data_IF_913498356035
#
_entry.id   IF_913498356035
#
_cell.length_a   1.000
_cell.length_b   1.000
_cell.length_c   1.000
_cell.angle_alpha   90.00
_cell.angle_beta   90.00
_cell.angle_gamma   90.00
#
_symmetry.space_group_name_H-M   'P 1'
#
loop_
_entity.id
_entity.type
_entity.pdbx_description
1 polymer ?
#
# COMPACT_ATOMS: atom_id res chain seq x y z
N UNK A 1 -9.86 -16.19 -70.63
CA UNK A 1 -8.67 -16.28 -70.51
C UNK A 1 -7.79 -15.87 -68.82
N UNK A 2 -7.44 -17.11 -68.58
CA UNK A 2 -6.93 -16.43 -67.06
C UNK A 2 -5.81 -15.50 -67.43
N UNK A 3 -5.51 -14.36 -67.00
CA UNK A 3 -4.25 -12.93 -66.92
C UNK A 3 -3.01 -14.07 -66.00
N UNK A 4 -2.15 -14.33 -66.57
CA UNK A 4 -0.74 -14.71 -66.39
C UNK A 4 -0.22 -13.93 -65.32
N UNK A 5 0.04 -15.16 -64.17
CA UNK A 5 0.46 -13.86 -62.91
C UNK A 5 1.86 -13.35 -63.18
N UNK A 6 2.42 -13.55 -64.02
CA UNK A 6 3.94 -13.48 -64.77
C UNK A 6 3.84 -11.59 -64.74
N UNK A 7 2.74 -10.66 -65.26
CA UNK A 7 2.39 -9.19 -65.81
C UNK A 7 2.52 -8.92 -64.27
N UNK A 8 1.84 -9.40 -63.43
CA UNK A 8 2.19 -8.60 -62.03
C UNK A 8 3.86 -8.55 -61.33
N UNK A 9 4.51 -9.83 -61.52
CA UNK A 9 5.45 -9.49 -61.03
C UNK A 9 6.62 -8.61 -62.11
N UNK A 10 6.58 -8.53 -63.27
CA UNK A 10 6.65 -7.60 -64.17
C UNK A 10 8.35 -8.64 -64.45
N UNK A 11 7.70 -9.44 -65.09
CA UNK A 11 8.59 -10.39 -66.00
C UNK A 11 10.05 -10.82 -65.83
N UNK A 12 10.93 -10.15 -65.05
CA UNK A 12 12.10 -10.51 -64.60
C UNK A 12 12.54 -10.93 -63.61
N UNK A 13 13.65 -11.88 -63.72
CA UNK A 13 14.15 -12.39 -62.55
C UNK A 13 14.48 -11.76 -61.11
N UNK A 14 14.77 -10.27 -61.23
CA UNK A 14 14.38 -9.47 -60.20
C UNK A 14 13.72 -9.13 -59.22
N UNK A 15 12.09 -9.30 -59.92
CA UNK A 15 10.85 -9.03 -59.36
C UNK A 15 10.41 -10.57 -58.27
N UNK A 16 10.83 -11.60 -59.33
CA UNK A 16 11.02 -12.87 -58.39
C UNK A 16 11.74 -13.19 -57.24
N UNK A 17 12.98 -12.62 -57.38
CA UNK A 17 13.73 -12.47 -55.84
C UNK A 17 13.08 -11.57 -55.12
N UNK A 18 12.65 -10.51 -55.51
CA UNK A 18 12.18 -9.09 -54.87
C UNK A 18 10.72 -9.81 -53.84
N UNK A 19 10.09 -10.78 -54.50
CA UNK A 19 9.16 -11.42 -53.70
C UNK A 19 9.50 -12.67 -52.76
N UNK A 20 10.64 -13.03 -53.31
CA UNK A 20 10.92 -14.17 -52.42
C UNK A 20 11.32 -13.64 -51.62
N UNK A 21 12.96 -12.00 -51.00
CA UNK A 21 12.82 -11.50 -49.89
C UNK A 21 11.86 -11.17 -49.04
N UNK A 22 10.50 -10.46 -50.15
CA UNK A 22 9.82 -10.32 -48.86
C UNK A 22 8.91 -11.38 -48.39
N UNK A 23 8.65 -12.52 -49.10
CA UNK A 23 8.26 -13.54 -48.39
C UNK A 23 8.77 -14.42 -47.34
N UNK A 24 10.30 -14.27 -47.15
CA UNK A 24 11.47 -14.75 -46.60
C UNK A 24 11.24 -14.05 -45.06
N UNK A 25 11.35 -12.21 -45.07
CA UNK A 25 11.31 -11.34 -44.16
C UNK A 25 9.65 -11.77 -43.39
N UNK A 26 8.20 -11.80 -44.32
CA UNK A 26 7.15 -12.13 -43.99
C UNK A 26 6.90 -13.31 -43.15
N UNK A 27 7.90 -14.34 -43.72
CA UNK A 27 8.66 -15.58 -42.27
C UNK A 27 9.22 -15.60 -41.51
N UNK A 28 9.71 -15.28 -41.21
CA UNK A 28 10.61 -14.40 -39.88
C UNK A 28 10.40 -13.62 -39.00
N UNK A 29 9.31 -12.60 -39.51
CA UNK A 29 8.80 -11.75 -38.60
C UNK A 29 7.20 -12.36 -38.13
N UNK A 30 6.73 -13.40 -38.69
CA UNK A 30 5.78 -14.56 -38.30
C UNK A 30 6.21 -15.58 -37.06
N UNK A 31 7.71 -15.82 -37.27
CA UNK A 31 8.29 -17.03 -36.31
C UNK A 31 8.17 -15.91 -35.25
N UNK A 32 9.03 -15.03 -35.54
CA UNK A 32 9.51 -14.04 -34.16
C UNK A 32 7.78 -13.72 -33.50
N UNK A 33 7.19 -13.22 -34.34
CA UNK A 33 6.11 -13.18 -33.22
C UNK A 33 4.95 -14.64 -32.25
N UNK A 34 5.26 -15.74 -33.15
CA UNK A 34 4.85 -16.94 -32.49
C UNK A 34 6.08 -17.46 -31.33
N UNK A 35 7.42 -16.88 -31.06
CA UNK A 35 8.21 -17.25 -30.49
C UNK A 35 8.03 -16.13 -28.81
N UNK A 36 7.49 -15.14 -29.48
CA UNK A 36 7.64 -14.27 -28.19
C UNK A 36 5.91 -14.19 -27.60
N UNK A 37 5.06 -14.55 -28.45
CA UNK A 37 3.79 -14.63 -27.76
C UNK A 37 3.95 -16.39 -27.16
N UNK A 38 4.52 -16.96 -27.15
CA UNK A 38 5.00 -18.71 -26.11
C UNK A 38 6.08 -18.52 -25.17
N UNK A 39 6.54 -17.06 -25.30
CA UNK A 39 6.86 -16.47 -23.86
C UNK A 39 6.04 -15.62 -23.29
N UNK A 40 4.90 -15.07 -23.09
CA UNK A 40 3.94 -14.69 -22.66
C UNK A 40 3.49 -15.57 -22.21
N UNK A 41 3.60 -15.65 -20.75
CA UNK A 41 2.50 -16.60 -19.78
C UNK A 41 1.24 -15.85 -19.47
N UNK A 42 0.72 -17.23 -19.92
CA UNK A 42 -0.80 -16.87 -20.19
C UNK A 42 -1.36 -16.02 -18.76
N UNK A 43 -2.40 -15.51 -18.92
CA UNK A 43 -2.77 -14.64 -17.79
C UNK A 43 -3.59 -15.47 -16.99
N UNK A 44 -2.87 -15.51 -15.81
CA UNK A 44 -3.94 -16.54 -14.51
C UNK A 44 -5.25 -16.22 -14.20
N UNK A 45 -6.07 -17.20 -14.95
CA UNK A 45 -7.59 -16.58 -14.95
C UNK A 45 -7.74 -16.33 -13.48
N UNK A 46 -8.51 -15.20 -13.85
CA UNK A 46 -8.91 -14.05 -12.55
C UNK A 46 -9.76 -14.97 -11.82
N UNK A 47 -9.54 -15.27 -10.55
CA UNK A 47 -10.37 -16.18 -9.93
C UNK A 47 -11.72 -15.29 -9.48
N UNK A 48 -12.59 -15.91 -9.51
CA UNK A 48 -14.10 -15.61 -9.26
C UNK A 48 -14.05 -13.93 -7.99
N UNK A 49 -14.11 -12.54 -8.06
CA UNK A 49 -13.84 -12.08 -6.87
C UNK A 49 -14.54 -12.10 -5.60
N UNK A 50 -13.93 -13.08 -4.95
CA UNK A 50 -14.68 -13.55 -3.08
C UNK A 50 -14.93 -15.10 -3.05
N UNK A 51 -14.38 -15.86 -3.84
CA UNK A 51 -13.66 -17.22 -3.37
C UNK A 51 -12.36 -17.42 -3.24
N UNK A 52 -11.70 -18.02 -2.44
CA UNK A 52 -10.29 -18.35 -1.77
C UNK A 52 -9.97 -19.49 -2.90
N UNK A 53 -8.68 -19.73 -3.35
CA UNK A 53 -8.08 -21.23 -4.15
C UNK A 53 -8.12 -21.89 -3.07
N UNK A 54 -7.12 -23.20 -3.16
CA UNK A 54 -7.00 -24.24 -2.17
C UNK A 54 -5.54 -23.73 -1.66
N UNK A 55 -4.78 -22.97 -2.44
CA UNK A 55 -3.87 -22.71 -2.45
C UNK A 55 -4.09 -21.18 -1.42
N UNK A 56 -4.83 -20.18 -1.77
CA UNK A 56 -5.21 -19.22 -0.31
C UNK A 56 -5.90 -19.91 1.13
N UNK A 57 -6.74 -20.79 0.62
CA UNK A 57 -7.12 -21.03 2.01
C UNK A 57 -5.90 -21.81 2.84
N UNK A 58 -5.28 -22.76 2.65
CA UNK A 58 -3.86 -23.28 3.22
C UNK A 58 -3.33 -22.02 3.88
N UNK A 59 -2.96 -21.33 2.89
CA UNK A 59 -1.47 -20.06 3.11
C UNK A 59 -2.67 -19.00 4.26
N UNK A 60 -3.79 -19.01 4.66
CA UNK A 60 -4.65 -18.27 5.76
C UNK A 60 -5.27 -19.07 6.09
N UNK A 61 -5.17 -20.04 6.92
CA UNK A 61 -5.41 -21.12 7.39
C UNK A 61 -5.75 -21.08 8.51
N UNK A 62 -4.18 -20.30 9.26
CA UNK A 62 -4.38 -19.71 10.71
C UNK A 62 -4.93 -18.49 11.27
N UNK A 63 -5.30 -17.61 9.74
CA UNK A 63 -6.48 -16.75 10.33
C UNK A 63 -7.87 -17.41 10.12
N UNK A 64 -8.04 -18.08 9.65
CA UNK A 64 -9.48 -18.80 9.16
C UNK A 64 -10.15 -19.43 10.34
N UNK A 65 -8.75 -20.29 11.46
CA UNK A 65 -9.14 -20.83 12.68
C UNK A 65 -9.29 -20.00 14.09
N UNK A 66 -8.84 -18.43 13.59
CA UNK A 66 -9.16 -17.79 14.70
C UNK A 66 -10.47 -16.87 14.74
N UNK A 67 -11.63 -17.48 16.25
CA UNK A 67 -12.73 -17.02 16.09
C UNK A 67 -13.03 -15.77 15.61
N UNK A 68 -12.46 -14.83 16.17
CA UNK A 68 -12.87 -13.29 15.85
C UNK A 68 -12.41 -13.19 14.54
N UNK A 69 -11.85 -13.39 13.71
CA UNK A 69 -11.16 -13.28 12.08
C UNK A 69 -12.53 -14.67 11.60
N UNK A 70 -11.81 -15.66 11.49
CA UNK A 70 -12.63 -17.09 10.59
C UNK A 70 -12.68 -16.88 9.15
N UNK A 71 -13.38 -17.47 8.40
CA UNK A 71 -13.55 -17.34 6.90
C UNK A 71 -14.23 -15.98 6.80
N UNK A 72 -14.99 -15.09 7.09
CA UNK A 72 -15.94 -13.94 6.87
C UNK A 72 -15.16 -13.11 7.00
N UNK A 73 -13.97 -12.98 7.91
CA UNK A 73 -13.05 -11.73 8.02
C UNK A 73 -11.98 -12.31 7.39
N UNK A 74 -11.91 -13.21 7.04
CA UNK A 74 -10.55 -13.29 6.19
C UNK A 74 -11.37 -12.95 4.41
N UNK A 75 -12.44 -13.25 4.29
CA UNK A 75 -12.98 -12.68 3.17
C UNK A 75 -13.37 -11.14 3.12
N UNK A 76 -13.80 -10.50 4.43
CA UNK A 76 -13.28 -8.76 4.70
C UNK A 76 -12.02 -8.50 3.73
N UNK A 77 -11.34 -8.90 4.66
CA UNK A 77 -9.64 -8.88 4.14
C UNK A 77 -9.44 -8.70 3.02
N UNK A 78 -9.82 -9.76 2.34
CA UNK A 78 -9.51 -10.07 0.70
C UNK A 78 -10.64 -8.87 -0.32
N UNK A 79 -12.00 -8.65 0.18
CA UNK A 79 -12.46 -7.50 -0.32
C UNK A 79 -11.73 -6.07 -0.41
N UNK A 80 -11.15 -6.03 1.10
CA UNK A 80 -10.51 -4.80 1.38
C UNK A 80 -10.06 -3.79 1.01
N UNK A 81 -9.82 -2.97 0.50
CA UNK A 81 -8.82 -1.89 0.07
C UNK A 81 -8.31 -0.74 1.18
N UNK A 82 -6.61 -0.87 1.17
CA UNK A 82 -5.87 -0.33 2.22
C UNK A 82 -5.36 1.12 1.29
N UNK A 83 -5.34 1.99 1.66
CA UNK A 83 -4.15 3.24 1.43
C UNK A 83 -3.11 3.40 2.83
N UNK A 84 -2.09 3.32 2.57
CA UNK A 84 -0.81 3.13 3.29
C UNK A 84 0.25 4.94 2.70
N UNK A 85 -0.08 5.56 3.29
CA UNK A 85 0.65 6.77 3.35
C UNK A 85 2.19 6.64 3.53
N UNK A 86 3.20 6.74 2.97
CA UNK A 86 4.29 6.55 3.15
C UNK A 86 4.77 5.02 3.44
N UNK A 87 5.93 4.69 2.29
CA UNK A 87 6.42 3.29 2.43
C UNK A 87 8.16 3.47 3.54
N UNK A 88 8.10 4.20 4.88
CA UNK A 88 9.20 4.26 5.50
C UNK A 88 8.96 3.49 6.39
N UNK A 89 9.78 3.51 7.37
CA UNK A 89 10.20 2.75 8.61
C UNK A 89 8.43 2.32 9.11
N UNK A 90 7.63 3.63 9.64
CA UNK A 90 6.27 2.42 10.12
C UNK A 90 5.57 1.79 8.94
N UNK A 91 5.83 2.65 7.52
CA UNK A 91 5.10 1.60 6.43
C UNK A 91 5.64 0.78 5.96
N UNK A 92 6.73 0.18 6.42
CA UNK A 92 7.37 -1.02 5.88
C UNK A 92 7.13 -1.81 6.50
N UNK A 93 6.95 -2.31 8.00
CA UNK A 93 6.35 -3.68 8.91
C UNK A 93 4.57 -3.73 7.88
N UNK A 94 3.76 -2.29 7.87
CA UNK A 94 2.58 -2.42 7.87
C UNK A 94 2.00 -2.80 6.62
N UNK A 95 3.04 -2.76 5.62
CA UNK A 95 2.34 -3.14 4.34
C UNK A 95 2.75 -4.75 4.04
N UNK A 96 4.04 -5.19 5.10
CA UNK A 96 4.57 -6.44 4.74
C UNK A 96 3.24 -7.38 5.69
N UNK A 97 2.84 -6.69 6.69
CA UNK A 97 1.81 -7.72 7.41
C UNK A 97 0.53 -7.42 6.83
N UNK A 98 0.24 -6.28 6.15
CA UNK A 98 -1.28 -6.49 5.41
C UNK A 98 -1.05 -7.34 4.27
N UNK A 99 0.09 -7.47 3.52
CA UNK A 99 0.01 -8.19 2.29
C UNK A 99 -0.27 -9.47 2.87
N UNK A 100 0.64 -9.70 3.94
CA UNK A 100 0.93 -11.38 4.31
C UNK A 100 -0.74 -11.38 5.05
N UNK A 101 -1.39 -10.56 5.79
CA UNK A 101 -2.92 -11.11 6.07
C UNK A 101 -3.57 -11.23 4.72
N UNK A 102 -3.34 -11.00 3.83
CA UNK A 102 -4.62 -10.67 2.25
C UNK A 102 -5.34 -10.10 2.17
N UNK A 103 -4.73 -8.88 2.61
CA UNK A 103 -5.97 -7.46 2.32
C UNK A 103 -5.61 -7.63 0.39
N UNK A 104 -6.94 -7.34 -0.13
CA UNK A 104 -7.20 -7.63 -1.28
C UNK A 104 -6.26 -6.86 -2.35
N UNK A 105 -6.71 -5.24 -1.52
CA UNK A 105 -6.04 -3.99 -2.63
C UNK A 105 -5.27 -3.10 -1.72
N UNK A 106 -4.01 -2.97 -1.84
CA UNK A 106 -2.78 -2.54 -1.29
C UNK A 106 -2.43 -0.75 -2.08
N UNK A 107 -3.14 0.20 -1.84
CA UNK A 107 -2.44 1.07 -2.50
C UNK A 107 -1.22 1.75 -1.36
N UNK A 108 -0.16 2.04 -2.31
CA UNK A 108 1.53 2.85 -1.54
C UNK A 108 1.75 3.92 -1.78
N UNK A 109 1.69 5.38 -1.30
CA UNK A 109 2.18 6.58 -2.07
C UNK A 109 3.02 6.87 -1.24
N UNK A 110 4.32 7.23 -2.12
CA UNK A 110 5.63 7.57 -1.23
C UNK A 110 6.23 8.54 -2.62
N UNK A 111 6.78 9.57 -2.48
CA UNK A 111 7.62 10.63 -3.31
C UNK A 111 9.07 10.06 -3.29
N UNK A 112 9.72 9.11 -2.28
CA UNK A 112 11.01 8.88 -2.25
C UNK A 112 11.41 8.07 -2.89
N UNK A 113 12.57 7.55 -2.87
CA UNK A 113 13.50 6.87 -3.50
C UNK A 113 14.15 5.84 -2.20
N UNK A 114 14.95 4.85 -2.47
CA UNK A 114 14.99 3.92 -1.41
C UNK A 114 16.51 4.02 -1.20
N UNK A 115 16.84 4.55 -0.10
CA UNK A 115 18.41 5.04 0.27
C UNK A 115 19.06 4.10 1.31
N UNK A 116 20.57 3.98 1.29
CA UNK A 116 21.32 3.26 1.99
C UNK A 116 20.99 3.78 3.51
N UNK A 117 21.33 4.76 3.69
CA UNK A 117 20.88 5.43 5.23
C UNK A 117 19.06 5.30 5.85
N UNK A 118 18.51 4.74 4.87
CA UNK A 118 17.35 3.94 5.37
C UNK A 118 17.02 3.00 5.62
N UNK A 119 17.91 2.14 5.14
CA UNK A 119 17.85 0.27 5.12
C UNK A 119 17.67 -0.14 6.84
N UNK A 120 18.36 0.36 7.71
CA UNK A 120 18.18 0.16 9.03
C UNK A 120 17.16 0.10 9.51
N UNK A 121 15.82 0.36 9.13
CA UNK A 121 14.75 0.44 9.37
C UNK A 121 13.56 0.48 8.50
N UNK A 122 14.32 0.76 7.46
CA UNK A 122 12.87 0.28 6.28
C UNK A 122 12.74 -0.98 5.74
N UNK A 123 12.42 -1.98 6.77
CA UNK A 123 12.74 -3.66 6.22
C UNK A 123 11.77 -3.95 4.79
N UNK A 124 11.27 -3.22 4.41
CA UNK A 124 9.97 -3.80 2.80
C UNK A 124 11.54 -3.51 1.72
N UNK A 125 12.28 -2.49 2.13
CA UNK A 125 13.78 -2.32 0.94
C UNK A 125 14.77 -3.23 0.73
N UNK A 126 15.18 -3.30 0.37
CA UNK A 126 16.98 -4.17 0.26
C UNK A 126 17.72 -2.92 0.08
N UNK A 127 19.32 -3.65 0.01
CA UNK A 127 20.63 -2.94 -0.56
C UNK A 127 20.64 -2.79 -2.13
N UNK A 128 20.27 -4.19 -3.00
CA UNK A 128 20.34 -3.93 -3.85
C UNK A 128 19.32 -3.13 -4.66
N UNK A 129 17.96 -2.40 -4.36
CA UNK A 129 17.30 -1.89 -4.53
C UNK A 129 17.52 0.01 -4.21
N UNK A 130 18.67 0.03 -3.56
CA UNK A 130 18.99 1.63 -3.61
C UNK A 130 18.84 2.06 -5.06
N UNK A 131 18.73 3.67 -4.88
CA UNK A 131 17.57 4.41 -5.58
C UNK A 131 16.51 4.12 -6.48
N UNK A 132 15.96 3.23 -6.31
CA UNK A 132 14.74 2.74 -6.65
C UNK A 132 13.64 3.54 -6.40
N UNK A 133 12.53 3.68 -7.04
CA UNK A 133 11.17 4.16 -6.33
C UNK A 133 10.82 3.32 -4.77
N UNK A 134 10.54 4.27 -4.31
CA UNK A 134 9.93 3.47 -2.48
C UNK A 134 8.90 2.69 -2.76
N UNK A 135 7.85 3.26 -3.65
CA UNK A 135 6.52 2.68 -3.98
C UNK A 135 6.20 1.18 -4.97
N UNK A 136 7.63 1.18 -5.86
CA UNK A 136 7.93 0.17 -6.35
C UNK A 136 9.00 -0.74 -5.88
N UNK A 137 9.73 -0.46 -4.71
CA UNK A 137 10.73 -1.44 -3.90
C UNK A 137 9.82 -2.00 -3.12
N UNK A 138 8.57 -1.09 -2.37
CA UNK A 138 7.71 -1.88 -1.45
C UNK A 138 6.70 -2.89 -2.33
N UNK A 139 6.30 -2.78 -3.69
CA UNK A 139 5.28 -3.64 -4.64
C UNK A 139 6.43 -4.91 -4.83
N UNK A 140 7.12 -4.60 -5.00
CA UNK A 140 8.29 -6.21 -5.28
C UNK A 140 8.34 -6.92 -4.60
N UNK A 141 8.40 -5.94 -2.78
CA UNK A 141 8.29 -6.93 -1.63
C UNK A 141 7.18 -7.56 -1.49
N UNK A 142 6.11 -6.89 -1.36
CA UNK A 142 4.49 -7.32 -0.66
C UNK A 142 4.26 -8.49 -2.13
N UNK A 143 4.33 -8.69 -3.31
CA UNK A 143 4.00 -9.48 -4.09
C UNK A 143 4.88 -10.65 -4.17
N UNK A 144 6.22 -10.68 -3.54
CA UNK A 144 7.13 -11.71 -2.98
C UNK A 144 6.41 -12.44 -1.76
N UNK A 145 5.97 -11.90 -1.27
CA UNK A 145 5.63 -11.93 -0.05
C UNK A 145 3.86 -13.38 -0.33
N UNK A 146 3.19 -12.32 -1.11
CA UNK A 146 1.60 -12.41 -1.36
C UNK A 146 1.82 -12.47 -2.88
N UNK A 147 1.46 -13.40 -3.76
CA UNK A 147 0.94 -13.00 -4.95
C UNK A 147 -0.41 -12.77 -5.78
N UNK A 148 -1.69 -13.23 -4.41
CA UNK A 148 -2.44 -12.99 -4.44
C UNK A 148 -3.59 -11.60 -4.46
N UNK A 149 -2.48 -10.99 -4.11
CA UNK A 149 -3.16 -9.53 -3.90
C UNK A 149 -2.73 -8.75 -5.00
N UNK A 150 -3.93 -7.15 -5.14
CA UNK A 150 -2.90 -6.80 -5.72
C UNK A 150 -2.82 -5.22 -4.98
N UNK A 151 -1.20 -4.30 -5.74
CA UNK A 151 -0.60 -3.66 -5.49
C UNK A 151 -0.94 -2.46 -6.05
N UNK A 152 -1.06 -1.34 -5.79
CA UNK A 152 -1.22 0.30 -6.12
C UNK A 152 -0.05 0.95 -6.09
N UNK A 153 1.23 1.16 -6.41
CA UNK A 153 2.10 2.43 -6.20
C UNK A 153 1.79 3.26 -6.90
N UNK A 154 1.49 4.57 -6.34
CA UNK A 154 1.84 5.80 -6.54
C UNK A 154 2.63 6.22 -6.71
N UNK A 155 3.97 6.76 -7.55
CA UNK A 155 5.09 7.10 -6.74
C UNK A 155 5.05 8.77 -7.09
N UNK A 156 4.76 9.49 -6.10
CA UNK A 156 4.12 11.24 -6.16
C UNK A 156 3.92 10.91 -4.40
N UNK A 157 4.33 13.12 -3.93
CA UNK A 157 3.93 13.13 -2.74
C UNK A 157 2.04 13.33 -2.35
N UNK A 158 1.63 12.91 -1.32
CA UNK A 158 0.19 12.96 -1.12
C UNK A 158 0.17 14.52 -0.99
N UNK A 159 -0.79 15.09 -1.54
CA UNK A 159 -1.23 16.41 -1.74
C UNK A 159 -2.67 16.78 -2.21
N UNK A 160 -2.74 18.03 -1.72
CA UNK A 160 -4.28 18.50 -1.61
C UNK A 160 -5.30 18.16 -2.68
N UNK A 161 -4.67 18.60 -4.17
CA UNK A 161 -5.05 18.83 -5.39
C UNK A 161 -6.13 17.21 -5.83
N UNK A 162 -5.06 15.91 -5.43
CA UNK A 162 -6.06 15.13 -5.31
C UNK A 162 -6.10 13.50 -4.52
N UNK A 163 -5.93 14.58 -3.17
CA UNK A 163 -5.96 13.43 -2.08
C UNK A 163 -7.64 13.39 -1.71
N UNK A 164 -8.50 13.54 -1.77
CA UNK A 164 -9.89 13.72 -1.85
C UNK A 164 -10.08 12.64 -3.05
N UNK A 165 -10.11 12.14 -3.97
CA UNK A 165 -10.17 11.38 -4.83
C UNK A 165 -9.77 10.31 -4.64
N UNK A 166 -8.36 9.97 -3.86
CA UNK A 166 -7.20 9.15 -3.79
C UNK A 166 -8.28 8.47 -2.59
N UNK A 167 -8.60 9.02 -1.92
CA UNK A 167 -8.83 8.49 -0.37
C UNK A 167 -10.35 7.83 -0.31
N UNK A 168 -11.35 8.47 -1.35
CA UNK A 168 -12.21 7.84 -1.94
C UNK A 168 -12.42 6.25 -2.15
N UNK A 169 -11.61 5.86 -2.88
CA UNK A 169 -11.36 4.68 -3.51
C UNK A 169 -10.91 3.11 -2.21
N UNK A 170 -10.61 4.01 -1.17
CA UNK A 170 -10.03 2.94 0.18
C UNK A 170 -10.80 2.88 0.91
N UNK A 171 -10.98 1.64 1.67
CA UNK A 171 -12.09 1.43 2.87
C UNK A 171 -11.19 2.09 4.15
N UNK A 172 -10.06 2.24 4.36
CA UNK A 172 -9.08 2.21 5.40
C UNK A 172 -7.68 3.01 5.00
N UNK A 173 -7.47 3.83 5.79
CA UNK A 173 -6.19 4.76 5.40
C UNK A 173 -5.19 4.66 6.67
N UNK A 174 -4.17 4.30 6.24
CA UNK A 174 -2.88 4.37 7.42
C UNK A 174 -1.86 5.22 7.00
N UNK A 175 -1.53 5.93 8.10
CA UNK A 175 -0.41 7.47 7.91
C UNK A 175 0.88 6.62 8.86
N UNK A 176 2.07 6.24 7.68
CA UNK A 176 3.06 6.11 8.24
C UNK A 176 4.07 7.32 7.78
N UNK A 177 3.74 8.34 7.53
CA UNK A 177 4.71 9.84 7.24
C UNK A 177 5.40 10.15 8.59
N UNK A 178 6.74 10.68 8.18
CA UNK A 178 7.38 11.13 9.36
C UNK A 178 7.16 13.07 9.00
N UNK A 179 6.44 13.42 8.14
CA UNK A 179 6.26 15.08 8.12
C UNK A 179 4.76 15.22 8.26
N UNK A 180 4.62 16.55 9.66
CA UNK A 180 3.40 16.91 10.33
C UNK A 180 2.77 17.55 8.96
N UNK A 181 2.76 18.28 7.51
CA UNK A 181 2.43 18.37 6.67
C UNK A 181 1.32 17.71 6.49
N UNK A 182 1.95 16.50 6.24
CA UNK A 182 1.23 15.29 5.41
C UNK A 182 -0.13 14.69 6.33
N UNK A 183 0.72 14.42 7.38
CA UNK A 183 -0.14 13.88 8.46
C UNK A 183 -1.20 15.15 8.61
N UNK A 184 -1.40 16.14 8.86
CA UNK A 184 -2.73 16.94 9.23
C UNK A 184 -3.17 16.95 7.88
N UNK A 185 -3.07 17.16 6.70
CA UNK A 185 -3.51 16.79 5.50
C UNK A 185 -4.30 15.88 5.13
N UNK A 186 -3.77 14.49 5.73
CA UNK A 186 -4.23 13.04 5.72
C UNK A 186 -5.21 12.72 6.18
N UNK A 187 -5.44 13.40 7.55
CA UNK A 187 -6.64 13.37 8.56
C UNK A 187 -7.29 14.52 8.01
N UNK A 188 -7.56 15.59 7.38
CA UNK A 188 -8.76 16.56 7.40
C UNK A 188 -9.24 15.50 6.02
N UNK A 189 -8.53 14.88 5.14
CA UNK A 189 -9.20 14.46 3.65
C UNK A 189 -9.88 13.35 4.17
N UNK A 190 -9.32 12.57 5.34
CA UNK A 190 -10.14 11.29 5.69
C UNK A 190 -10.90 11.56 6.55
N UNK A 191 -10.81 12.99 7.56
CA UNK A 191 -12.26 13.15 8.43
C UNK A 191 -13.19 13.87 7.78
N UNK A 192 -13.02 14.35 6.24
CA UNK A 192 -13.85 14.92 6.04
C UNK A 192 -14.58 13.69 4.37
N UNK A 193 -13.71 12.84 4.34
CA UNK A 193 -14.59 11.49 3.32
C UNK A 193 -15.21 10.54 4.52
N UNK A 194 -15.26 10.78 5.35
CA UNK A 194 -15.51 9.69 6.51
C UNK A 194 -15.15 8.32 6.47
N UNK A 195 -13.94 8.31 6.24
CA UNK A 195 -12.80 7.32 6.34
C UNK A 195 -11.90 7.15 7.54
N UNK A 196 -11.90 6.05 8.15
CA UNK A 196 -11.00 5.66 9.39
C UNK A 196 -9.43 6.12 8.87
N UNK A 197 -8.93 6.28 9.62
CA UNK A 197 -7.65 6.95 9.76
C UNK A 197 -6.68 5.85 10.71
N UNK A 198 -5.61 5.20 10.62
CA UNK A 198 -4.68 4.90 11.81
C UNK A 198 -3.66 5.32 11.20
N UNK A 199 -2.81 6.17 12.18
CA UNK A 199 -2.06 6.98 12.29
C UNK A 199 -0.92 6.50 13.19
N UNK A 200 0.59 6.59 13.34
CA UNK A 200 1.49 6.66 13.89
C UNK A 200 2.25 7.49 14.17
N UNK A 201 2.92 7.45 15.32
CA UNK A 201 4.36 8.57 15.20
C UNK A 201 5.33 7.68 15.82
N UNK A 202 6.81 8.01 15.69
CA UNK A 202 8.02 7.46 16.30
C UNK A 202 8.85 8.49 16.30
N UNK A 203 9.20 8.58 17.31
CA UNK A 203 10.79 9.02 18.01
C UNK A 203 11.54 8.67 18.64
N UNK A 204 12.72 8.50 18.71
CA UNK A 204 14.32 7.68 19.78
C UNK A 204 13.96 6.42 20.30
N UNK A 205 13.11 6.34 20.89
CA UNK A 205 12.44 5.14 22.08
C UNK A 205 11.33 4.95 21.58
N UNK A 206 10.48 6.12 21.69
CA UNK A 206 8.57 5.89 21.61
C UNK A 206 7.72 6.02 20.60
N UNK A 207 7.29 5.16 20.07
CA UNK A 207 5.88 5.03 19.36
C UNK A 207 4.73 5.33 20.02
N UNK A 208 4.05 5.80 19.38
CA UNK A 208 2.27 6.38 19.21
C UNK A 208 1.30 5.81 18.18
N UNK A 209 0.29 5.60 18.55
CA UNK A 209 -0.61 4.94 17.65
C UNK A 209 -2.33 5.46 18.10
N UNK A 210 -2.77 5.95 17.05
CA UNK A 210 -4.13 6.15 17.48
C UNK A 210 -5.20 5.44 16.12
N UNK A 211 -6.46 4.57 16.09
CA UNK A 211 -7.51 5.20 15.49
C UNK A 211 -8.63 6.07 15.60
N UNK A 212 -8.18 7.06 14.17
CA UNK A 212 -9.35 8.49 13.92
C UNK A 212 -10.51 8.16 13.15
N UNK A 213 -11.52 7.82 13.84
CA UNK A 213 -13.15 7.70 12.80
C UNK A 213 -14.06 8.31 13.50
N UNK A 214 -14.10 10.06 12.92
CA UNK A 214 -14.79 10.96 13.14
C UNK A 214 -16.26 10.43 12.50
N UNK A 215 -16.40 9.57 11.53
CA UNK A 215 -17.90 9.01 10.97
C UNK A 215 -18.29 7.97 11.97
N UNK A 216 -17.70 7.10 12.54
CA UNK A 216 -18.01 6.26 13.29
C UNK A 216 -18.17 6.76 14.66
N UNK A 217 -17.83 8.19 15.62
CA UNK A 217 -18.16 9.26 16.45
C UNK A 217 -16.85 9.60 17.30
N UNK A 218 -15.77 8.70 17.13
CA UNK A 218 -14.65 9.23 17.24
C UNK A 218 -13.85 10.16 17.56
N UNK A 219 -12.81 10.73 18.09
CA UNK A 219 -12.15 11.75 17.73
C UNK A 219 -11.30 11.96 16.37
N UNK A 220 -11.06 12.79 15.61
CA UNK A 220 -10.17 13.00 14.60
C UNK A 220 -8.45 12.83 14.91
N UNK A 221 -7.80 13.12 14.20
CA UNK A 221 -6.08 13.57 14.82
C UNK A 221 -6.00 14.85 15.24
N UNK A 222 -6.70 15.59 14.87
CA UNK A 222 -6.71 17.36 15.50
C UNK A 222 -7.69 17.37 16.78
N UNK A 223 -8.18 16.46 16.81
CA UNK A 223 -8.75 16.41 18.38
C UNK A 223 -8.08 16.12 19.37
N UNK A 224 -7.01 15.54 19.32
CA UNK A 224 -5.84 14.82 19.81
C UNK A 224 -4.51 16.08 19.79
N UNK A 225 -4.46 16.34 18.91
CA UNK A 225 -3.54 16.93 17.72
C UNK A 225 -3.94 18.40 17.60
N UNK A 226 -4.64 19.67 17.97
CA UNK A 226 -4.58 20.56 17.34
C UNK A 226 -4.19 21.33 17.22
N UNK A 227 -2.75 21.84 17.37
CA UNK A 227 -2.16 22.44 17.06
C UNK A 227 -0.83 21.89 16.38
N UNK A 228 -0.40 21.94 15.17
CA UNK A 228 0.83 21.64 14.60
C UNK A 228 2.05 22.75 15.31
N UNK A 229 2.86 21.62 15.48
CA UNK A 229 4.53 21.95 16.16
C UNK A 229 4.85 23.09 15.05
N UNK A 230 5.29 23.63 15.58
CA UNK A 230 6.26 24.94 14.96
C UNK A 230 7.33 23.93 14.20
N UNK A 231 7.65 24.53 12.93
CA UNK A 231 8.60 23.97 11.87
C UNK A 231 9.82 24.25 13.10
N UNK A 232 10.68 23.27 13.33
CA UNK A 232 11.65 22.65 13.64
C UNK A 232 11.59 22.82 15.33
N UNK A 233 10.77 22.37 15.51
CA UNK A 233 10.51 22.49 17.23
C UNK A 233 10.00 20.59 17.64
N UNK A 234 10.12 19.90 16.44
CA UNK A 234 10.50 18.40 16.81
C UNK A 234 10.90 17.85 15.69
N UNK A 235 12.38 17.57 16.04
CA UNK A 235 13.22 16.56 15.21
C UNK A 235 12.55 15.61 14.23
N UNK A 236 13.06 15.42 13.22
CA UNK A 236 12.92 13.89 12.08
C UNK A 236 13.42 12.89 12.93
N UNK A 237 12.93 11.86 12.63
CA UNK A 237 13.55 10.50 12.59
C UNK A 237 15.09 10.43 12.57
N UNK A 238 15.47 11.37 11.41
CA UNK A 238 16.83 11.23 10.52
C UNK A 238 17.58 12.09 11.42
N UNK A 239 16.90 13.42 12.41
CA UNK A 239 17.83 14.41 13.06
C UNK A 239 18.22 13.56 14.86
N UNK A 240 17.02 13.43 15.22
CA UNK A 240 17.07 12.46 16.71
C UNK A 240 17.50 11.43 16.58
N UNK A 241 17.54 10.69 15.92
CA UNK A 241 17.89 9.07 15.83
C UNK A 241 16.49 8.14 16.12
N UNK A 242 16.20 6.93 15.49
CA UNK A 242 15.14 6.10 15.86
C UNK A 242 16.06 4.61 16.17
N UNK A 243 15.47 4.00 17.29
CA UNK A 243 15.87 2.51 17.72
C UNK A 243 15.57 1.47 16.46
N UNK A 244 16.36 0.95 15.35
CA UNK A 244 15.43 0.14 14.49
C UNK A 244 14.38 -0.74 14.63
N UNK A 245 14.25 -1.45 15.80
CA UNK A 245 13.51 -2.40 15.75
C UNK A 245 11.87 -1.38 16.17
N UNK A 246 11.75 -0.11 16.62
CA UNK A 246 10.71 0.45 17.11
C UNK A 246 10.12 0.72 16.09
N UNK A 247 9.80 1.10 14.78
CA UNK A 247 8.99 0.98 13.59
C UNK A 247 8.09 0.05 12.94
N UNK A 248 9.33 -1.21 13.74
CA UNK A 248 9.03 -2.87 13.08
C UNK A 248 7.92 -3.03 14.45
N UNK A 249 7.99 -2.68 15.25
CA UNK A 249 7.22 -2.99 16.51
C UNK A 249 5.40 -1.94 16.40
N UNK A 250 5.75 -0.28 16.42
CA UNK A 250 4.31 0.01 16.18
C UNK A 250 3.83 -0.09 14.17
N UNK A 251 4.83 -0.16 13.36
CA UNK A 251 3.92 -0.37 12.24
C UNK A 251 3.63 -2.22 12.25
N UNK A 252 4.13 -3.04 12.72
CA UNK A 252 3.12 -4.14 13.02
C UNK A 252 2.13 -3.84 14.07
N UNK A 253 2.09 -3.12 15.09
CA UNK A 253 0.63 -2.34 15.46
C UNK A 253 -0.30 -1.98 14.82
N UNK A 254 0.00 -1.01 13.45
CA UNK A 254 -0.98 -0.22 12.49
C UNK A 254 -1.25 -1.35 11.81
N UNK A 255 -0.62 -2.64 11.07
CA UNK A 255 -1.31 -3.56 10.32
C UNK A 255 -2.63 -4.24 11.48
N UNK A 256 -1.93 -4.47 13.01
CA UNK A 256 -2.73 -5.51 14.02
C UNK A 256 -4.12 -4.62 13.48
N UNK A 257 -4.37 -3.04 14.13
CA UNK A 257 -5.76 -2.24 14.08
C UNK A 257 -6.19 -2.23 12.69
N UNK A 258 -5.29 -2.42 11.66
CA UNK A 258 -5.91 -2.36 10.01
C UNK A 258 -6.92 -3.98 10.19
N UNK A 259 -6.25 -4.73 10.68
CA UNK A 259 -6.95 -6.17 10.29
C UNK A 259 -7.94 -6.39 11.66
N UNK A 260 -7.99 -5.47 12.79
CA UNK A 260 -9.38 -5.62 13.02
C UNK A 260 -10.39 -4.75 13.25
N UNK A 261 -9.87 -3.57 12.76
CA UNK A 261 -10.87 -2.93 12.02
C UNK A 261 -11.77 -3.45 11.01
N UNK A 262 -11.03 -3.90 9.65
CA UNK A 262 -11.81 -4.58 8.67
C UNK A 262 -12.50 -5.81 8.79
N UNK A 263 -12.40 -6.64 9.97
CA UNK A 263 -12.64 -8.17 10.10
C UNK A 263 -13.88 -7.42 11.58
N UNK A 264 -13.87 -6.68 12.19
CA UNK A 264 -14.60 -6.63 13.52
C UNK A 264 -14.01 -6.96 14.49
N UNK A 265 -12.76 -7.90 14.63
CA UNK A 265 -12.23 -8.26 15.44
C UNK A 265 -11.60 -7.51 16.80
N UNK A 266 -12.35 -8.29 18.15
CA UNK A 266 -12.19 -7.48 19.24
C UNK A 266 -12.50 -6.11 19.25
N UNK A 267 -11.64 -5.20 20.07
CA UNK A 267 -11.73 -4.21 20.64
C UNK A 267 -10.64 -3.16 19.66
N UNK A 268 -10.78 -2.16 19.08
CA UNK A 268 -9.50 -1.46 17.98
C UNK A 268 -9.58 -0.28 18.82
N UNK A 269 -7.98 0.85 18.61
CA UNK A 269 -7.80 2.10 19.39
C UNK A 269 -9.00 3.48 19.11
N UNK A 270 -10.20 2.89 18.48
CA UNK A 270 -11.13 4.49 18.54
C UNK A 270 -11.11 4.83 19.75
N UNK A 271 -10.19 6.20 19.77
CA UNK A 271 -10.96 6.87 21.36
C UNK A 271 -9.62 6.26 22.02
N UNK A 272 -8.89 5.99 21.71
CA UNK A 272 -7.43 5.42 22.93
C UNK A 272 -6.43 5.87 22.04
N UNK A 273 -5.38 6.72 22.48
CA UNK A 273 -4.24 6.80 22.12
C UNK A 273 -2.72 5.80 23.01
N UNK A 274 -2.60 4.73 21.89
CA UNK A 274 -1.30 3.68 23.10
C UNK A 274 -0.47 4.68 22.73
N UNK A 275 0.75 4.78 23.59
CA UNK A 275 1.90 5.06 23.81
C UNK A 275 3.42 3.64 24.21
N UNK A 276 3.74 3.93 23.38
CA UNK A 276 4.86 2.35 23.90
C UNK A 276 6.69 3.18 24.07
N UNK A 277 7.20 2.97 25.34
CA UNK A 277 8.35 3.24 25.74
C UNK A 277 9.11 1.99 25.58
N UNK A 278 9.97 1.42 24.51
CA UNK A 278 10.87 0.35 24.08
C UNK A 278 11.63 0.61 24.70
N UNK A 279 12.37 1.44 25.12
CA UNK A 279 13.53 1.59 26.19
C UNK A 279 13.38 1.23 27.71
N UNK A 280 11.95 1.66 28.25
CA UNK A 280 11.41 0.65 29.60
C UNK A 280 10.10 -0.31 29.23
N UNK A 281 10.55 -0.77 28.14
CA UNK A 281 9.38 -1.95 27.21
C UNK A 281 7.86 -1.60 28.66
N UNK A 282 7.27 -0.14 28.20
CA UNK A 282 6.11 0.33 28.89
C UNK A 282 5.24 0.39 28.18
N UNK A 283 3.95 0.49 28.34
CA UNK A 283 2.92 0.70 27.36
C UNK A 283 1.94 1.62 28.16
N UNK A 284 1.37 2.36 27.33
CA UNK A 284 0.23 3.25 28.56
C UNK A 284 -0.42 3.44 27.24
N UNK A 285 -1.72 3.18 27.67
CA UNK A 285 -3.11 3.40 26.99
C UNK A 285 -4.00 4.70 27.77
N UNK A 286 -4.32 5.99 27.01
CA UNK A 286 -4.72 7.27 27.15
C UNK A 286 -5.84 7.39 26.71
N UNK A 287 -7.17 7.38 27.22
CA UNK A 287 -7.96 7.95 26.42
C UNK A 287 -8.83 9.28 26.03
N UNK A 288 -9.06 9.41 24.59
CA UNK A 288 -9.25 10.59 23.97
C UNK A 288 -10.55 10.80 23.31
N UNK A 289 -10.66 12.07 23.64
CA UNK A 289 -12.11 11.97 23.03
C UNK A 289 -12.37 13.08 21.41
N UNK A 290 -13.65 13.14 21.14
CA UNK A 290 -13.88 13.87 19.98
C UNK A 290 -13.89 15.17 20.59
N UNK A 291 -13.13 16.63 19.97
CA UNK A 291 -13.55 18.04 20.42
C UNK A 291 -13.99 18.94 19.99
N UNK A 292 -15.42 19.33 20.65
CA UNK A 292 -16.29 20.41 20.34
C UNK A 292 -15.53 21.31 19.94
N UNK A 293 -15.86 21.17 18.34
CA UNK A 293 -15.49 23.08 17.61
C UNK A 293 -14.18 22.31 16.96
N UNK A 294 -13.68 21.29 16.71
CA UNK A 294 -12.71 21.23 15.92
C UNK A 294 -12.39 21.11 14.46
N UNK A 295 -11.52 21.81 14.32
CA UNK A 295 -11.33 22.43 12.69
C UNK A 295 -11.60 21.80 11.29
N UNK A 296 -11.24 20.81 11.84
CA UNK A 296 -10.96 19.13 10.86
C UNK A 296 -12.32 18.24 10.87
N UNK A 297 -13.34 18.11 12.20
CA UNK A 297 -14.38 17.27 12.12
C UNK A 297 -15.30 17.74 13.23
N UNK A 298 -15.42 18.95 13.73
CA UNK A 298 -16.31 19.66 14.68
C UNK A 298 -17.62 19.80 13.81
N UNK A 299 -17.63 20.29 12.31
CA UNK A 299 -18.71 20.89 11.38
C UNK A 299 -19.65 19.77 11.03
N UNK A 300 -20.04 19.25 12.21
CA UNK A 300 -21.34 18.53 12.56
C UNK A 300 -21.75 18.03 13.44
N UNK A 301 -22.54 18.54 14.33
CA UNK A 301 -23.84 18.63 15.24
C UNK A 301 -24.75 18.54 14.78
#
# INVERSE_FOLDING_TARGET
MPAQLGDFVGGDLRGWFLLGVLAAVVRIYRAGLVRLRGRVVAPVAEAPRGAFSPVELDRYARHIMLREIGGPGQKSLKAARVLVVGAGGLGSPALMYLAASGVGVIGVIDGDVVEGSNLQRQIIHADARIGMPKVFSAEIAMKALNPFIEVRPYHRRFEAAFAAELVAEYDLVLDGTDNFDTRYLVNRVCAAAGKPLIAAAITQWEGQIGVYDPAAGGPCFECVFPERPAPGMVPSCAEAGVAAPLPGVIGAMMAMEAVKHLTGAGEGLTGRLLIHDALYAQTRVIGVKRRPGCAACGGGA
#
